data_IF_876045472146
#
_entry.id   IF_876045472146
#
_cell.length_a   1.000
_cell.length_b   1.000
_cell.length_c   1.000
_cell.angle_alpha   90.00
_cell.angle_beta   90.00
_cell.angle_gamma   90.00
#
_symmetry.space_group_name_H-M   'P 1'
#
loop_
_entity.id
_entity.type
_entity.pdbx_description
1 polymer ?
#
# COMPACT_ATOMS: atom_id res chain seq x y z
N UNK A 1 -6.05 -9.68 16.50
CA UNK A 1 -5.65 -9.34 15.19
C UNK A 1 -4.94 -7.98 14.56
N UNK A 2 -3.46 -8.50 13.80
CA UNK A 2 -2.98 -7.09 13.89
C UNK A 2 -3.01 -6.33 12.89
N UNK A 3 -3.66 -4.94 12.54
CA UNK A 3 -3.70 -4.10 12.24
C UNK A 3 -2.52 -4.43 11.31
N UNK A 4 -2.55 -5.10 9.92
CA UNK A 4 -1.77 -5.06 8.92
C UNK A 4 -1.45 -3.57 7.98
N UNK A 5 -2.63 -2.45 8.03
CA UNK A 5 -2.12 -1.35 7.88
C UNK A 5 -1.22 -0.68 8.39
N UNK A 6 -1.09 -0.67 9.94
CA UNK A 6 -0.60 -0.30 11.17
C UNK A 6 0.87 -0.52 10.78
N UNK A 7 1.31 -1.91 10.51
CA UNK A 7 2.58 -2.47 10.60
C UNK A 7 3.37 -2.24 9.15
N UNK A 8 2.44 -1.86 8.05
CA UNK A 8 2.91 -1.48 6.43
C UNK A 8 3.55 0.09 7.01
N UNK A 9 2.99 0.57 7.53
CA UNK A 9 2.95 2.03 7.92
C UNK A 9 5.20 2.19 8.91
N UNK A 10 4.60 1.38 9.80
CA UNK A 10 6.09 1.43 10.95
C UNK A 10 6.72 1.04 9.89
N UNK A 11 6.88 0.11 9.01
CA UNK A 11 7.75 -0.57 7.98
C UNK A 11 8.76 0.68 7.37
N UNK A 12 7.08 1.31 6.57
CA UNK A 12 7.74 2.12 5.59
C UNK A 12 8.52 3.21 6.59
N UNK A 13 8.27 3.82 7.56
CA UNK A 13 8.69 5.16 8.72
C UNK A 13 9.99 4.63 9.17
N UNK A 14 10.27 3.66 9.56
CA UNK A 14 11.56 3.24 9.90
C UNK A 14 12.40 2.92 9.14
N UNK A 15 12.09 3.04 7.54
CA UNK A 15 13.01 3.45 6.38
C UNK A 15 13.77 5.23 6.40
N UNK A 16 12.92 6.00 7.00
CA UNK A 16 13.27 7.47 6.73
C UNK A 16 12.77 7.99 5.30
N UNK A 17 12.45 7.30 4.37
CA UNK A 17 12.67 7.20 2.97
C UNK A 17 11.21 8.46 2.53
N UNK A 18 10.67 8.52 3.80
CA UNK A 18 9.31 9.50 3.60
C UNK A 18 9.38 10.72 4.92
N UNK A 19 8.51 11.72 4.48
CA UNK A 19 8.54 12.88 5.97
C UNK A 19 7.62 12.66 5.86
N UNK A 20 6.63 11.67 5.67
CA UNK A 20 5.40 11.03 6.22
C UNK A 20 5.01 10.16 5.75
N UNK A 21 4.52 8.76 6.47
CA UNK A 21 3.34 7.99 6.36
C UNK A 21 2.50 8.00 7.19
N UNK A 22 1.46 7.66 6.44
CA UNK A 22 0.15 7.85 7.12
C UNK A 22 -1.04 6.67 6.83
N UNK A 23 -2.36 6.95 7.14
CA UNK A 23 -3.44 6.06 6.55
C UNK A 23 -3.92 6.64 5.44
N UNK A 24 -4.87 6.25 4.75
CA UNK A 24 -5.60 6.10 3.96
C UNK A 24 -6.84 4.72 3.44
N UNK A 25 -7.95 5.04 3.77
CA UNK A 25 -9.32 4.46 3.31
C UNK A 25 -9.46 4.87 2.11
N UNK A 26 -9.31 5.98 1.49
CA UNK A 26 -9.83 6.46 0.12
C UNK A 26 -8.55 7.04 -1.07
N UNK A 27 -8.64 6.08 -2.08
CA UNK A 27 -7.32 6.59 -2.81
C UNK A 27 -8.01 7.86 -3.77
N UNK A 28 -9.47 8.30 -3.73
CA UNK A 28 -10.09 9.64 -4.13
C UNK A 28 -9.61 10.47 -3.98
N UNK A 29 -9.19 10.32 -2.81
CA UNK A 29 -8.96 11.93 -1.96
C UNK A 29 -7.33 12.61 -1.88
N UNK A 30 -6.69 11.41 -2.43
CA UNK A 30 -5.24 11.40 -2.12
C UNK A 30 -4.75 12.41 -2.83
N UNK A 31 -5.23 13.22 -3.82
CA UNK A 31 -4.54 14.21 -5.24
C UNK A 31 -4.87 15.25 -3.99
N UNK A 32 -5.67 15.63 -3.13
CA UNK A 32 -6.11 16.68 -2.24
C UNK A 32 -5.08 16.89 -0.77
N UNK A 33 -4.60 15.72 -0.82
CA UNK A 33 -3.57 15.64 0.82
C UNK A 33 -2.29 16.59 0.26
N UNK A 34 -1.77 16.91 1.49
CA UNK A 34 -0.60 17.60 1.44
C UNK A 34 0.44 16.93 1.82
N UNK A 35 1.73 16.91 0.67
CA UNK A 35 2.85 16.42 0.48
C UNK A 35 3.46 16.80 1.62
N UNK A 36 4.42 16.73 1.93
CA UNK A 36 5.23 16.94 3.73
C UNK A 36 6.49 16.34 2.70
N UNK A 37 7.50 17.64 2.90
CA UNK A 37 8.77 17.69 2.77
C UNK A 37 9.12 17.27 1.21
N UNK A 38 9.75 16.59 0.78
CA UNK A 38 9.72 16.19 -0.80
C UNK A 38 9.10 15.02 -1.26
N UNK A 39 8.58 14.10 -0.02
CA UNK A 39 7.39 13.17 -0.67
C UNK A 39 7.00 12.68 0.90
N UNK A 40 5.55 12.03 0.64
CA UNK A 40 4.47 11.54 1.33
C UNK A 40 3.88 9.84 0.86
N UNK A 41 3.92 9.20 2.08
CA UNK A 41 3.53 8.08 1.67
C UNK A 41 2.07 7.47 2.54
N UNK A 42 1.02 6.99 1.97
CA UNK A 42 -0.30 6.58 2.48
C UNK A 42 -0.67 5.31 1.90
N UNK A 43 -0.46 4.34 3.28
CA UNK A 43 -1.21 2.65 3.29
C UNK A 43 -2.44 2.59 3.59
N UNK A 44 -3.38 1.26 2.74
CA UNK A 44 -4.58 1.05 2.77
C UNK A 44 -5.00 -0.05 2.53
N UNK A 45 -6.13 -0.51 2.67
CA UNK A 45 -6.51 -1.81 1.75
C UNK A 45 -7.55 -1.44 0.71
N UNK A 46 -7.08 -1.78 -0.70
CA UNK A 46 -8.10 -1.79 -1.65
C UNK A 46 -9.04 -2.54 -2.14
N UNK A 47 -9.06 -3.81 -1.92
CA UNK A 47 -9.75 -4.82 -1.51
C UNK A 47 -9.64 -5.74 -0.88
N UNK A 48 -10.71 -6.23 -0.54
CA UNK A 48 -10.72 -8.25 -0.24
C UNK A 48 -12.19 -8.83 -0.21
N UNK A 49 -11.35 -9.96 -1.10
CA UNK A 49 -12.39 -10.77 -1.65
C UNK A 49 -12.47 -12.27 -1.18
N UNK A 50 -13.13 -12.56 -0.81
CA UNK A 50 -13.25 -13.85 -0.21
C UNK A 50 -13.16 -15.04 -1.25
N UNK A 51 -12.57 -15.95 -0.99
CA UNK A 51 -12.51 -16.82 -1.70
C UNK A 51 -13.69 -18.02 -2.13
N UNK A 52 -13.28 -19.24 -2.16
CA UNK A 52 -14.81 -20.49 -2.06
C UNK A 52 -14.03 -21.13 -0.68
N UNK A 53 -15.50 -21.85 -0.09
CA UNK A 53 -14.78 -22.63 0.98
C UNK A 53 -14.25 -23.57 0.82
N UNK A 54 -13.38 -24.13 1.12
CA UNK A 54 -12.22 -25.39 0.50
C UNK A 54 -12.50 -26.92 1.34
N UNK A 55 -13.95 -26.67 2.42
CA UNK A 55 -14.45 -28.11 2.83
C UNK A 55 -15.59 -27.80 2.48
N UNK A 56 -16.07 -29.53 2.43
CA UNK A 56 -17.70 -30.14 2.46
C UNK A 56 -18.51 -30.73 3.07
N UNK A 57 -17.47 -30.87 4.43
CA UNK A 57 -18.11 -31.25 5.67
C UNK A 57 -17.73 -30.67 7.26
N UNK A 58 -17.98 -29.83 8.10
CA UNK A 58 -17.25 -29.70 9.46
C UNK A 58 -17.05 -28.01 9.02
N UNK A 59 -16.21 -27.54 10.26
CA UNK A 59 -15.81 -26.07 9.83
C UNK A 59 -15.52 -25.44 8.93
N UNK A 60 -16.02 -24.52 8.10
CA UNK A 60 -15.67 -23.75 6.97
C UNK A 60 -14.10 -23.50 7.22
N UNK A 61 -13.64 -23.55 6.21
CA UNK A 61 -11.94 -22.38 5.68
C UNK A 61 -12.10 -22.08 4.56
N UNK A 62 -11.99 -20.95 4.41
CA UNK A 62 -11.98 -20.07 3.52
C UNK A 62 -10.66 -19.20 3.67
N UNK A 63 -10.19 -18.55 2.24
CA UNK A 63 -9.30 -17.76 2.19
C UNK A 63 -9.79 -16.45 1.56
N UNK A 64 -9.09 -15.27 2.19
CA UNK A 64 -9.30 -13.85 1.89
C UNK A 64 -8.20 -13.66 0.72
N UNK A 65 -8.45 -13.06 -0.01
CA UNK A 65 -7.53 -12.24 -1.26
C UNK A 65 -7.83 -10.77 -1.03
N UNK A 66 -6.40 -10.33 -0.34
CA UNK A 66 -6.40 -9.31 -0.27
C UNK A 66 -5.23 -8.14 -0.87
N UNK A 67 -5.95 -6.96 -1.21
CA UNK A 67 -5.07 -6.17 -1.49
C UNK A 67 -4.36 -5.10 -1.15
N UNK A 68 -3.93 -4.24 -0.79
CA UNK A 68 -3.31 -3.58 -0.36
C UNK A 68 -2.10 -2.57 -0.95
N UNK A 69 -2.58 -0.66 -0.97
CA UNK A 69 -2.38 -0.17 -2.18
C UNK A 69 -1.81 1.15 -0.85
N UNK A 70 -0.38 1.37 -1.44
CA UNK A 70 1.08 2.23 -1.08
C UNK A 70 0.93 3.53 -1.95
N UNK A 71 0.13 4.55 -1.13
CA UNK A 71 0.45 5.59 -2.54
C UNK A 71 1.39 6.42 -1.91
N UNK A 72 2.51 6.62 -3.05
CA UNK A 72 3.04 7.71 -2.84
C UNK A 72 2.93 9.16 -3.72
N UNK A 73 2.81 10.10 -3.02
CA UNK A 73 3.18 11.78 -3.58
C UNK A 73 4.57 12.32 -2.98
N UNK A 74 4.80 12.65 -4.48
CA UNK A 74 5.93 13.69 -4.96
C UNK A 74 5.74 14.72 -5.08
N UNK A 75 6.72 15.88 -4.30
CA UNK A 75 6.21 16.99 -4.94
C UNK A 75 7.76 17.64 -6.47
N UNK A 76 6.95 18.07 -6.84
CA UNK A 76 7.31 18.79 -8.32
C UNK A 76 7.37 20.01 -8.69
N UNK A 77 7.85 20.77 -8.01
CA UNK A 77 7.79 22.34 -7.78
C UNK A 77 9.18 22.85 -8.97
N UNK A 78 9.04 23.35 -9.35
CA UNK A 78 10.44 23.69 -10.59
C UNK A 78 10.68 23.14 -11.35
N UNK A 79 10.10 21.80 -11.95
CA UNK A 79 10.05 20.75 -12.37
C UNK A 79 9.41 20.31 -13.70
N UNK A 80 9.49 21.24 -14.65
CA UNK A 80 8.83 22.13 -16.22
C UNK A 80 8.84 20.24 -16.91
N UNK A 81 9.50 19.30 -17.17
CA UNK A 81 9.59 18.47 -17.39
C UNK A 81 9.36 16.67 -16.35
N UNK A 82 8.94 17.50 -15.03
CA UNK A 82 8.93 16.29 -14.18
C UNK A 82 10.32 15.05 -13.87
N UNK A 83 11.36 15.35 -14.70
CA UNK A 83 12.40 14.55 -14.50
C UNK A 83 13.02 14.06 -13.20
N UNK A 84 12.95 15.22 -12.32
CA UNK A 84 13.75 15.19 -10.59
C UNK A 84 12.78 14.58 -10.44
N UNK A 85 10.73 14.53 -10.43
CA UNK A 85 9.67 14.04 -9.71
C UNK A 85 10.17 12.82 -10.20
N UNK A 86 10.08 12.33 -11.33
CA UNK A 86 10.13 11.21 -11.93
C UNK A 86 11.46 9.93 -10.93
N UNK A 87 12.59 10.50 -10.88
CA UNK A 87 13.88 10.56 -10.44
C UNK A 87 13.73 9.79 -9.16
N UNK A 88 13.01 10.88 -8.24
CA UNK A 88 12.61 10.57 -6.74
C UNK A 88 11.38 9.54 -6.36
N UNK A 89 10.21 9.84 -7.54
CA UNK A 89 9.45 8.60 -7.46
C UNK A 89 10.23 7.00 -7.51
N UNK A 90 10.70 6.66 -8.28
CA UNK A 90 11.82 5.88 -8.58
C UNK A 90 12.29 5.12 -7.62
N UNK A 91 12.91 6.48 -6.63
CA UNK A 91 13.49 5.91 -5.92
C UNK A 91 12.55 5.65 -4.03
N UNK A 92 11.45 6.17 -4.13
CA UNK A 92 10.76 6.10 -3.33
C UNK A 92 10.18 4.66 -3.74
N UNK A 93 9.52 4.09 -4.62
CA UNK A 93 9.03 3.00 -4.63
C UNK A 93 10.06 1.26 -4.54
N UNK A 94 10.87 2.09 -5.35
CA UNK A 94 11.86 0.73 -4.35
C UNK A 94 12.45 0.69 -2.85
N UNK A 95 12.25 1.81 -2.12
CA UNK A 95 12.44 1.86 -0.69
C UNK A 95 11.25 0.72 -0.62
N UNK A 96 9.79 1.66 -0.94
CA UNK A 96 8.28 0.82 -0.54
C UNK A 96 8.69 -0.88 -1.33
N UNK A 97 8.96 -1.50 -2.35
CA UNK A 97 9.09 -2.86 -2.53
C UNK A 97 10.24 -3.62 -1.59
N UNK A 98 11.43 -3.07 -1.39
CA UNK A 98 12.28 -3.69 -0.28
C UNK A 98 11.52 -3.79 0.42
N UNK A 99 10.42 -2.96 1.60
CA UNK A 99 10.01 -3.53 2.38
C UNK A 99 9.10 -4.33 2.55
N UNK A 100 8.39 -4.46 1.99
CA UNK A 100 7.24 -5.34 1.68
C UNK A 100 6.90 -6.26 0.61
N UNK A 101 8.10 -6.35 -0.44
CA UNK A 101 7.91 -7.28 -0.97
C UNK A 101 8.66 -8.50 -0.81
N UNK A 102 7.75 -9.90 -0.45
CA UNK A 102 7.80 -10.93 0.11
C UNK A 102 8.09 -10.94 2.20
N UNK A 103 7.71 -9.98 2.29
CA UNK A 103 6.90 -9.65 4.19
C UNK A 103 6.24 -10.24 4.18
N UNK A 104 6.18 -10.88 5.15
CA UNK A 104 4.73 -12.11 5.62
C UNK A 104 4.32 -11.46 6.51
N UNK A 105 3.20 -10.59 7.11
CA UNK A 105 2.70 -10.34 8.37
C UNK A 105 2.24 -11.69 9.52
N UNK A 106 1.95 -11.43 10.43
CA UNK A 106 1.31 -12.74 11.17
C UNK A 106 -0.44 -12.81 10.65
N UNK A 107 -0.44 -14.02 10.22
CA UNK A 107 -1.97 -14.39 9.92
C UNK A 107 -1.84 -14.14 8.44
N UNK A 108 -0.78 -13.95 7.50
CA UNK A 108 -1.07 -13.85 6.19
C UNK A 108 0.17 -14.57 5.36
N UNK A 109 -0.25 -15.05 4.47
CA UNK A 109 0.77 -15.20 3.12
C UNK A 109 1.54 -14.02 2.98
N UNK A 110 2.86 -14.00 2.26
CA UNK A 110 3.55 -13.47 1.53
C UNK A 110 2.99 -12.15 0.85
N UNK A 111 3.74 -11.25 0.91
CA UNK A 111 3.38 -9.97 -0.09
C UNK A 111 4.22 -10.21 -1.09
N UNK A 112 2.99 -10.06 -2.38
CA UNK A 112 3.69 -9.91 -3.68
C UNK A 112 3.00 -8.64 -4.67
N UNK A 113 3.80 -8.61 -5.57
CA UNK A 113 3.56 -6.99 -6.20
C UNK A 113 1.94 -7.74 -7.24
N UNK A 114 1.20 -6.62 -6.84
CA UNK A 114 0.06 -6.38 -7.71
C UNK A 114 -0.52 -5.58 -8.67
N UNK A 115 1.13 -5.06 -9.32
CA UNK A 115 0.31 -3.35 -10.43
C UNK A 115 0.85 -2.59 -9.75
N UNK A 116 0.98 -1.52 -10.73
CA UNK A 116 1.18 -0.26 -10.21
C UNK A 116 0.89 0.67 -11.26
N UNK A 117 0.46 2.05 -10.60
CA UNK A 117 -0.07 3.14 -11.63
C UNK A 117 0.20 4.61 -11.25
N UNK A 118 0.07 5.59 -12.29
CA UNK A 118 0.23 6.61 -12.25
C UNK A 118 -1.23 7.02 -11.59
N UNK A 119 -1.44 7.46 -10.82
CA UNK A 119 -2.54 8.28 -10.11
C UNK A 119 -3.13 9.28 -10.69
N UNK A 120 -2.08 10.28 -10.42
CA UNK A 120 -2.44 12.25 -11.40
C UNK A 120 -0.90 12.53 -11.12
N UNK A 121 -1.03 13.57 -12.34
CA UNK A 121 0.27 14.85 -12.36
C UNK A 121 -0.06 15.67 -12.78
N UNK A 122 -0.59 16.70 -11.52
CA UNK A 122 -1.01 18.06 -11.41
C UNK A 122 -0.64 18.67 -10.47
N UNK A 123 -0.42 19.99 -10.70
CA UNK A 123 -0.33 20.88 -9.16
C UNK A 123 0.89 21.04 -8.82
N UNK A 124 1.75 20.49 -9.74
CA UNK A 124 3.53 20.52 -9.21
C UNK A 124 3.39 19.55 -8.15
N UNK A 125 2.52 18.22 -8.21
CA UNK A 125 2.75 17.20 -7.90
C UNK A 125 2.64 15.38 -8.68
N UNK A 126 3.27 14.51 -8.42
CA UNK A 126 2.58 13.32 -8.64
C UNK A 126 2.47 12.20 -7.92
N UNK A 127 1.28 11.48 -7.83
CA UNK A 127 0.97 10.63 -7.24
C UNK A 127 1.09 8.94 -7.73
N UNK A 128 1.67 8.19 -7.44
CA UNK A 128 1.79 7.02 -7.91
C UNK A 128 1.08 5.72 -6.83
N UNK A 129 0.61 4.74 -7.01
CA UNK A 129 0.09 3.49 -6.05
C UNK A 129 1.44 2.51 -6.72
N UNK A 130 1.43 1.77 -5.86
CA UNK A 130 2.68 0.50 -5.60
C UNK A 130 1.56 -0.20 -4.99
N UNK A 131 1.22 -1.30 -5.77
CA UNK A 131 -0.26 -2.54 -5.03
C UNK A 131 0.79 -4.16 -4.67
N UNK A 132 -0.01 -4.62 -3.97
CA UNK A 132 0.68 -5.75 -2.84
C UNK A 132 -0.73 -6.68 -2.93
N UNK A 133 -0.51 -7.93 -3.31
CA UNK A 133 -1.28 -8.66 -2.64
C UNK A 133 -1.12 -9.54 -1.77
N UNK A 134 -1.57 -10.24 -0.94
CA UNK A 134 -1.48 -11.48 -0.10
C UNK A 134 -3.22 -11.97 0.39
N UNK A 135 -2.83 -13.28 0.63
CA UNK A 135 -3.62 -14.08 1.74
C UNK A 135 -3.74 -14.14 2.90
N UNK A 136 -5.35 -14.50 3.47
CA UNK A 136 -5.23 -14.99 4.69
C UNK A 136 -6.31 -15.95 4.83
N UNK A 137 -6.32 -16.00 6.10
CA UNK A 137 -7.19 -17.57 5.90
C UNK A 137 -8.55 -16.91 7.39
N UNK A 138 -9.77 -16.53 6.74
CA UNK A 138 -10.51 -15.97 7.41
C UNK A 138 -11.19 -16.83 8.70
N UNK A 139 -10.51 -16.49 10.19
CA UNK A 139 -11.29 -17.32 11.06
C UNK A 139 -12.59 -17.13 11.89
N UNK A 140 -13.51 -17.68 12.65
CA UNK A 140 -14.32 -17.08 13.48
C UNK A 140 -14.71 -16.10 13.55
N UNK A 141 -13.04 -15.58 14.30
CA UNK A 141 -13.11 -14.56 15.27
C UNK A 141 -12.92 -13.02 14.32
N UNK A 142 -12.67 -13.52 13.07
CA UNK A 142 -13.07 -12.24 11.93
C UNK A 142 -14.60 -11.86 12.03
N UNK A 143 -15.51 -12.48 12.02
CA UNK A 143 -16.93 -12.80 12.15
C UNK A 143 -17.78 -12.14 12.96
N UNK A 144 -17.29 -11.81 14.40
CA UNK A 144 -17.20 -11.63 15.83
C UNK A 144 -17.48 -9.96 16.00
#
# INVERSE_FOLDING_TARGET
MVDVVIEMQQRLDATGAFAKVADSVALTELSAKLIHGQASAWVGELSSLPGQNTRDIGDPVQFEQQVFGVVIGVRSINDPHGSAAKQTLQTKRLAVRQQLFGWTPDGYDRFLLAGAELLTFAEGALFWVERFTTKRMITMEDLL
#
